data_IF_905577852596
#
_entry.id   IF_905577852596
#
_cell.length_a   1.000
_cell.length_b   1.000
_cell.length_c   1.000
_cell.angle_alpha   90.00
_cell.angle_beta   90.00
_cell.angle_gamma   90.00
#
_symmetry.space_group_name_H-M   'P 1'
#
loop_
_entity.id
_entity.type
_entity.pdbx_description
1 polymer ?
#
# COMPACT_ATOMS: atom_id res chain seq x y z
N UNK A 1 -28.51 4.41 20.76
CA UNK A 1 -26.90 3.90 20.64
C UNK A 1 -26.37 5.24 21.23
N UNK A 2 -25.09 4.97 22.04
CA UNK A 2 -24.76 5.88 22.91
C UNK A 2 -24.10 6.97 22.09
N UNK A 3 -23.85 8.32 22.03
CA UNK A 3 -23.07 9.39 21.91
C UNK A 3 -21.59 8.96 21.63
N UNK A 4 -21.31 8.55 23.10
CA UNK A 4 -19.61 7.80 23.29
C UNK A 4 -19.63 7.24 22.46
N UNK A 5 -20.55 5.97 21.92
CA UNK A 5 -20.20 4.73 21.43
C UNK A 5 -20.09 4.94 19.56
N UNK A 6 -20.67 5.82 19.33
CA UNK A 6 -20.48 6.59 18.23
C UNK A 6 -19.12 7.12 17.63
N UNK A 7 -19.02 8.18 18.98
CA UNK A 7 -17.42 8.92 19.04
C UNK A 7 -15.80 7.54 18.60
N UNK A 8 -16.55 6.80 19.18
CA UNK A 8 -15.28 5.51 19.76
C UNK A 8 -15.26 5.09 18.45
N UNK A 9 -16.11 4.70 17.78
CA UNK A 9 -16.26 3.86 16.46
C UNK A 9 -15.24 4.76 15.28
N UNK A 10 -15.85 6.28 15.35
CA UNK A 10 -15.03 7.33 14.15
C UNK A 10 -14.16 7.20 14.89
N UNK A 11 -13.39 7.45 15.80
CA UNK A 11 -11.87 7.23 16.00
C UNK A 11 -11.01 6.28 15.90
N UNK A 12 -11.71 4.64 15.74
CA UNK A 12 -11.13 3.36 15.15
C UNK A 12 -11.17 3.43 13.78
N UNK A 13 -11.90 4.10 13.10
CA UNK A 13 -12.38 3.90 11.51
C UNK A 13 -10.85 5.36 11.15
N UNK A 14 -10.73 6.37 11.71
CA UNK A 14 -9.60 7.07 11.66
C UNK A 14 -8.21 6.78 11.64
N UNK A 15 -8.52 5.75 12.98
CA UNK A 15 -6.69 5.47 13.38
C UNK A 15 -6.48 3.73 11.87
N UNK A 16 -7.35 3.43 11.77
CA UNK A 16 -7.24 2.21 10.39
C UNK A 16 -7.08 3.23 9.21
N UNK A 17 -7.42 4.11 8.86
CA UNK A 17 -7.58 5.26 7.42
C UNK A 17 -5.71 5.61 7.92
N UNK A 18 -5.30 5.66 8.97
CA UNK A 18 -4.44 6.56 9.50
C UNK A 18 -2.94 5.14 8.96
N UNK A 19 -3.48 4.47 9.54
CA UNK A 19 -2.50 3.35 9.28
C UNK A 19 -2.20 2.78 7.98
N UNK A 20 -3.75 2.44 7.32
CA UNK A 20 -3.48 2.36 5.75
C UNK A 20 -2.53 3.68 4.95
N UNK A 21 -2.52 4.59 4.94
CA UNK A 21 -1.93 5.81 4.61
C UNK A 21 -0.14 5.25 5.06
N UNK A 22 -0.43 5.33 6.13
CA UNK A 22 1.17 5.12 6.77
C UNK A 22 1.57 3.67 6.03
N UNK A 23 0.99 2.40 5.85
CA UNK A 23 1.79 1.56 4.90
C UNK A 23 2.01 1.91 3.59
N UNK A 24 0.88 2.25 3.14
CA UNK A 24 0.92 2.72 1.48
C UNK A 24 2.30 3.40 1.06
N UNK A 25 2.36 4.70 2.46
CA UNK A 25 3.75 6.05 2.07
C UNK A 25 5.02 5.24 2.13
N UNK A 26 4.68 4.84 3.32
CA UNK A 26 6.23 3.95 3.76
C UNK A 26 6.88 2.68 2.60
N UNK A 27 5.86 1.74 1.91
CA UNK A 27 6.03 1.28 0.85
C UNK A 27 6.36 1.64 -0.98
N UNK A 28 5.29 2.87 -0.68
CA UNK A 28 5.77 3.95 -1.64
C UNK A 28 7.80 4.15 -1.76
N UNK A 29 7.33 5.06 -0.69
CA UNK A 29 9.40 5.22 -0.26
C UNK A 29 10.31 4.08 -0.14
N UNK A 30 10.04 3.05 0.19
CA UNK A 30 11.31 2.20 -0.22
C UNK A 30 11.12 1.63 -1.53
N UNK A 31 9.98 1.21 -2.37
CA UNK A 31 10.18 0.79 -3.85
C UNK A 31 10.21 2.08 -4.63
N UNK A 32 10.01 2.84 -4.34
CA UNK A 32 10.05 4.16 -5.87
C UNK A 32 11.78 4.78 -6.09
N UNK A 33 12.38 4.66 -4.46
CA UNK A 33 13.70 5.07 -4.60
C UNK A 33 13.34 6.84 -3.51
N UNK A 34 14.05 6.97 -2.89
CA UNK A 34 13.80 8.54 -2.41
C UNK A 34 13.70 9.69 -3.27
N UNK A 35 14.47 9.61 -4.31
CA UNK A 35 14.47 11.09 -4.74
C UNK A 35 14.06 11.19 -6.16
N UNK A 36 11.97 10.39 -6.22
CA UNK A 36 11.01 10.91 -6.63
C UNK A 36 10.13 11.38 -5.76
N UNK A 37 10.02 12.94 -6.01
CA UNK A 37 8.80 13.81 -5.74
C UNK A 37 7.89 13.33 -5.99
N UNK A 38 6.80 12.81 -4.79
CA UNK A 38 5.21 12.32 -4.66
C UNK A 38 4.91 13.35 -5.45
N UNK A 39 4.33 12.55 -7.13
CA UNK A 39 3.18 13.47 -7.74
C UNK A 39 1.91 13.95 -6.72
N UNK A 40 1.13 14.98 -7.11
CA UNK A 40 0.23 15.38 -6.69
C UNK A 40 -0.98 14.70 -6.64
N UNK A 41 -1.22 13.67 -7.07
CA UNK A 41 -2.36 12.35 -7.00
C UNK A 41 -1.76 11.23 -5.83
N UNK A 42 -1.03 11.42 -4.92
CA UNK A 42 -0.79 10.29 -4.22
C UNK A 42 -1.07 10.17 -2.96
N UNK A 43 -2.63 9.62 -3.82
CA UNK A 43 -3.77 9.08 -3.02
C UNK A 43 -3.40 7.82 -1.90
N UNK A 44 -3.53 7.52 -1.01
CA UNK A 44 -3.21 5.94 -0.33
C UNK A 44 -3.51 4.69 -1.13
N UNK A 45 -4.79 5.59 -2.01
CA UNK A 45 -5.05 4.08 -2.57
C UNK A 45 -4.22 3.78 -3.94
N UNK A 46 -3.51 4.85 -4.59
CA UNK A 46 -2.57 4.81 -5.95
C UNK A 46 -1.62 4.08 -4.90
N UNK A 47 -1.11 4.59 -3.90
CA UNK A 47 0.16 4.39 -3.14
C UNK A 47 0.42 2.34 -2.77
N UNK A 48 -1.00 2.20 -2.27
CA UNK A 48 -1.05 0.87 -2.28
C UNK A 48 -0.25 -0.18 -2.72
N UNK A 49 -0.46 0.08 -4.27
CA UNK A 49 0.14 -1.04 -5.55
C UNK A 49 1.70 -1.29 -5.15
N UNK A 50 2.59 -0.31 -4.54
CA UNK A 50 3.96 -0.33 -4.08
C UNK A 50 3.92 -1.61 -3.03
N UNK A 51 3.07 -2.30 -2.40
CA UNK A 51 3.50 -3.00 -1.57
C UNK A 51 3.60 -4.20 -2.37
N UNK A 52 3.52 -4.52 -3.64
CA UNK A 52 3.69 -5.63 -4.57
C UNK A 52 5.27 -5.76 -4.40
N UNK A 53 5.86 -5.00 -4.10
CA UNK A 53 7.25 -4.19 -4.51
C UNK A 53 8.31 -4.60 -3.30
N UNK A 54 7.45 -5.15 -2.02
CA UNK A 54 7.73 -5.59 -0.75
C UNK A 54 7.84 -7.02 -0.68
N UNK A 55 7.49 -7.75 -2.02
CA UNK A 55 7.37 -9.12 -1.66
C UNK A 55 7.59 -10.29 -2.73
N UNK A 56 7.55 -11.18 -2.49
CA UNK A 56 8.15 -12.71 -3.70
C UNK A 56 7.05 -12.90 -4.70
N UNK A 57 7.32 -12.42 -5.71
CA UNK A 57 6.19 -12.93 -7.30
C UNK A 57 5.53 -14.02 -6.78
N UNK A 58 5.50 -15.54 -5.90
CA UNK A 58 5.09 -16.18 -5.59
C UNK A 58 3.88 -15.82 -4.48
N UNK A 59 4.06 -14.91 -3.83
CA UNK A 59 2.83 -14.06 -3.34
C UNK A 59 1.94 -12.98 -3.35
N UNK A 60 2.23 -12.74 -4.78
CA UNK A 60 1.53 -11.74 -5.86
C UNK A 60 -0.02 -11.60 -5.41
N UNK A 61 -1.03 -13.00 -5.43
CA UNK A 61 -1.69 -13.15 -5.42
C UNK A 61 -2.69 -13.02 -4.38
N UNK A 62 -1.85 -13.08 -3.18
CA UNK A 62 -2.43 -12.92 -1.86
C UNK A 62 -2.11 -11.24 -1.74
N UNK A 63 -1.35 -10.67 -1.67
CA UNK A 63 -1.45 -9.43 -1.23
C UNK A 63 -1.78 -8.68 -2.48
N UNK A 64 -2.28 -8.98 -3.79
CA UNK A 64 -3.20 -7.91 -4.65
C UNK A 64 -4.67 -8.18 -3.77
N UNK A 65 -5.04 -9.38 -3.44
CA UNK A 65 -6.44 -9.73 -2.04
C UNK A 65 -6.70 -8.72 -1.04
N UNK A 66 -5.23 -8.49 -0.27
CA UNK A 66 -5.03 -7.65 0.52
C UNK A 66 -5.31 -6.13 0.12
N UNK A 67 -4.71 -6.04 -0.86
CA UNK A 67 -4.67 -4.48 -1.27
C UNK A 67 -6.15 -3.70 -1.84
N UNK A 68 -7.10 -4.80 -2.52
CA UNK A 68 -8.41 -5.05 -2.96
C UNK A 68 -9.39 -4.48 -1.43
N UNK A 69 -8.82 -5.01 -0.57
CA UNK A 69 -9.37 -4.93 0.66
C UNK A 69 -9.06 -3.63 1.14
N UNK A 70 -7.90 -3.42 1.61
CA UNK A 70 -7.32 -2.44 2.24
C UNK A 70 -7.95 -0.65 1.39
N UNK A 71 -8.04 -0.88 0.09
CA UNK A 71 -8.56 0.22 -1.15
C UNK A 71 -9.90 0.47 -0.51
N UNK A 72 -10.35 -1.01 -0.34
CA UNK A 72 -11.91 -0.41 0.07
C UNK A 72 -12.34 -0.28 1.23
N UNK A 73 -11.51 -0.40 2.16
CA UNK A 73 -11.50 0.13 3.82
C UNK A 73 -11.68 1.37 3.84
N UNK A 74 -10.17 2.53 2.68
CA UNK A 74 -9.48 3.38 2.87
C UNK A 74 -10.81 4.90 1.96
N UNK A 75 -11.64 4.14 1.03
CA UNK A 75 -12.93 4.11 0.93
C UNK A 75 -13.78 4.83 1.35
N UNK A 76 -14.41 3.55 2.47
CA UNK A 76 -15.44 3.67 3.02
C UNK A 76 -15.58 3.95 4.32
N UNK A 77 -14.11 4.32 4.94
CA UNK A 77 -13.39 5.26 6.05
C UNK A 77 -13.64 6.94 5.09
N UNK A 78 -13.35 7.32 4.88
CA UNK A 78 -13.48 8.68 3.60
C UNK A 78 -15.04 8.98 3.75
N UNK A 79 -15.79 7.76 3.21
CA UNK A 79 -17.41 8.16 3.52
C UNK A 79 -18.29 8.47 4.70
N UNK A 80 -17.48 7.44 5.58
CA UNK A 80 -17.75 7.87 7.37
C UNK A 80 -17.30 8.89 7.88
N UNK A 81 -15.77 9.20 7.61
CA UNK A 81 -15.48 10.81 8.22
C UNK A 81 -16.42 11.85 7.83
N UNK A 82 -16.62 11.32 6.17
CA UNK A 82 -17.21 13.27 5.30
C UNK A 82 -19.20 13.24 6.06
N UNK A 83 -19.26 12.26 6.56
CA UNK A 83 -21.05 11.76 7.05
C UNK A 83 -21.24 11.59 5.61
N UNK A 84 -20.61 11.23 4.47
CA UNK A 84 -21.22 10.76 2.99
C UNK A 84 -22.11 9.21 3.20
N UNK A 85 -21.68 8.26 4.51
CA UNK A 85 -22.46 7.21 4.38
C UNK A 85 -22.91 7.35 5.56
N UNK A 86 -24.55 7.15 5.74
CA UNK A 86 -25.55 6.71 6.72
C UNK A 86 -24.67 5.69 7.63
N UNK A 87 -24.12 4.86 7.17
CA UNK A 87 -23.22 4.15 7.49
C UNK A 87 -22.59 4.59 8.92
N UNK A 88 -23.11 5.42 9.91
CA UNK A 88 -22.37 5.46 11.62
C UNK A 88 -22.00 4.13 12.02
N UNK A 89 -22.49 2.90 11.65
CA UNK A 89 -22.40 1.63 11.71
C UNK A 89 -21.64 0.79 10.89
N UNK A 90 -20.39 1.33 11.18
CA UNK A 90 -19.34 0.14 11.31
C UNK A 90 -19.73 -0.39 12.14
N UNK A 91 -20.51 -1.82 12.43
CA UNK A 91 -20.61 -2.55 13.15
C UNK A 91 -19.01 -2.78 14.40
N UNK A 92 -19.24 -3.20 15.21
CA UNK A 92 -18.02 -3.83 15.80
C UNK A 92 -17.06 -4.84 15.17
N UNK A 93 -17.83 -6.00 14.77
CA UNK A 93 -17.34 -7.15 13.61
C UNK A 93 -16.87 -6.53 12.47
N UNK A 94 -17.32 -5.10 11.73
CA UNK A 94 -16.90 -4.79 10.75
C UNK A 94 -15.68 -4.63 11.12
N UNK A 95 -15.58 -3.13 12.32
CA UNK A 95 -13.98 -3.06 12.48
C UNK A 95 -13.19 -3.90 12.74
N UNK A 96 -13.36 -4.97 13.51
CA UNK A 96 -12.54 -6.02 13.83
C UNK A 96 -12.00 -6.94 12.21
N UNK A 97 -12.68 -7.03 11.36
CA UNK A 97 -12.38 -7.56 10.32
C UNK A 97 -11.50 -6.33 9.37
N UNK A 98 -12.19 -5.12 9.70
CA UNK A 98 -11.03 -3.94 8.89
C UNK A 98 -9.75 -4.17 9.58
N UNK A 99 -9.76 -4.31 10.65
CA UNK A 99 -8.56 -4.25 11.52
C UNK A 99 -7.20 -5.41 11.48
N UNK A 100 -8.62 -6.94 11.05
CA UNK A 100 -7.52 -7.91 10.60
C UNK A 100 -6.78 -7.75 9.03
N UNK A 101 -7.50 -7.14 8.34
CA UNK A 101 -6.98 -6.55 6.89
C UNK A 101 -5.87 -5.93 7.01
N UNK A 102 -6.39 -4.41 7.54
CA UNK A 102 -4.90 -3.09 7.76
C UNK A 102 -3.75 -3.80 8.79
N UNK A 103 -3.97 -5.12 9.41
CA UNK A 103 -2.70 -5.67 10.35
C UNK A 103 -2.29 -6.76 9.58
N UNK A 104 -2.73 -7.52 8.09
CA UNK A 104 -2.36 -8.18 7.36
C UNK A 104 -1.71 -7.74 6.02
N UNK A 105 -1.80 -6.56 5.60
CA UNK A 105 -0.99 -5.10 5.34
C UNK A 105 -0.04 -4.89 5.86
N UNK A 106 0.25 -4.34 6.92
CA UNK A 106 1.17 -4.05 8.15
C UNK A 106 2.33 -4.95 7.85
N UNK A 107 1.74 -6.69 8.16
CA UNK A 107 2.83 -7.60 8.25
C UNK A 107 3.83 -7.57 6.59
N UNK A 108 3.27 -6.89 5.56
CA UNK A 108 4.45 -7.38 4.79
C UNK A 108 5.68 -6.30 4.26
N UNK A 109 5.14 -5.13 5.33
CA UNK A 109 6.06 -3.87 5.47
C UNK A 109 7.08 -4.69 6.46
N UNK A 110 6.38 -5.28 7.67
CA UNK A 110 7.52 -6.09 8.78
C UNK A 110 8.13 -6.90 8.26
N UNK A 111 7.43 -7.91 7.79
CA UNK A 111 8.26 -8.87 7.07
C UNK A 111 9.79 -8.26 6.55
N UNK A 112 9.33 -7.32 5.10
CA UNK A 112 10.39 -6.69 4.38
C UNK A 112 11.21 -6.09 5.45
N UNK A 113 11.38 -5.36 6.63
CA UNK A 113 12.30 -5.03 7.56
C UNK A 113 12.73 -5.90 8.18
N UNK A 114 12.32 -7.02 8.76
CA UNK A 114 13.04 -7.95 9.42
C UNK A 114 13.33 -9.58 8.64
N UNK A 115 13.32 -8.89 7.38
CA UNK A 115 13.83 -10.19 6.34
C UNK A 115 15.52 -10.03 6.53
N UNK A 116 16.01 -10.99 6.28
CA UNK A 116 17.66 -11.33 6.62
C UNK A 116 18.36 -10.32 5.46
N UNK A 117 19.57 -9.31 5.66
CA UNK A 117 19.73 -8.97 4.65
C UNK A 117 20.82 -10.41 3.94
N UNK A 118 20.16 -10.52 3.49
CA UNK A 118 21.16 -11.71 1.95
C UNK A 118 21.65 -11.06 1.09
N UNK A 119 23.04 -11.23 1.39
CA UNK A 119 24.29 -10.86 0.70
C UNK A 119 24.59 -9.91 -0.49
N UNK A 120 24.68 -9.65 -0.55
CA UNK A 120 24.81 -8.13 -1.68
C UNK A 120 24.94 -8.88 -2.62
N UNK A 121 23.76 -8.47 -3.89
CA UNK A 121 23.06 -8.65 -5.31
C UNK A 121 21.59 -8.48 -5.45
N UNK A 122 21.45 -7.19 -5.14
CA UNK A 122 20.57 -6.37 -6.01
C UNK A 122 20.86 -6.62 -7.77
N UNK A 123 21.16 -7.60 -8.38
CA UNK A 123 20.97 -7.29 -9.93
C UNK A 123 19.48 -7.46 -9.84
N UNK A 124 18.82 -6.54 -10.33
CA UNK A 124 17.42 -5.94 -10.73
C UNK A 124 17.85 -5.47 -12.34
N UNK A 125 18.43 -6.85 -13.18
CA UNK A 125 18.37 -7.23 -13.93
C UNK A 125 17.44 -6.77 -14.87
N UNK A 126 17.09 -5.49 -15.36
CA UNK A 126 16.15 -5.11 -16.32
C UNK A 126 17.00 -5.65 -17.58
N UNK A 127 15.69 -6.66 -18.16
CA UNK A 127 16.86 -7.22 -19.63
C UNK A 127 16.62 -6.27 -20.53
N UNK A 128 18.28 -5.67 -20.69
CA UNK A 128 18.29 -4.71 -21.99
C UNK A 128 17.63 -5.79 -23.30
N UNK A 129 16.35 -5.09 -23.82
CA UNK A 129 16.28 -6.18 -25.23
C UNK A 129 17.53 -6.16 -26.25
N UNK A 130 17.71 -7.03 -26.66
CA UNK A 130 19.01 -7.29 -27.54
C UNK A 130 18.08 -6.71 -28.94
N UNK A 131 18.94 -5.26 -29.57
CA UNK A 131 18.40 -4.53 -30.27
C UNK A 131 19.70 -4.48 -31.00
N UNK A 132 20.56 -5.19 -31.82
CA UNK A 132 21.48 -4.84 -33.05
C UNK A 132 22.47 -3.50 -32.53
N UNK A 133 23.88 -3.86 -32.76
CA UNK A 133 24.59 -3.26 -32.68
C UNK A 133 25.07 -2.94 -34.39
N UNK A 134 25.05 -1.71 -35.35
CA UNK A 134 25.40 -1.74 -36.38
C UNK A 134 25.76 -0.40 -36.63
N UNK A 135 27.26 -0.31 -36.77
CA UNK A 135 27.70 0.51 -38.13
C UNK A 135 28.54 1.83 -37.54
N UNK A 136 28.85 2.68 -36.69
CA UNK A 136 29.91 3.38 -37.12
C UNK A 136 30.02 3.61 -38.53
N UNK A 137 29.97 4.63 -39.39
CA UNK A 137 30.64 5.15 -40.59
C UNK A 137 30.97 6.86 -40.59
N UNK A 138 32.09 7.66 -40.20
CA UNK A 138 32.75 8.81 -40.17
C UNK A 138 32.64 9.49 -41.39
N UNK A 139 32.50 10.97 -40.69
CA UNK A 139 32.27 12.48 -41.78
C UNK A 139 33.28 12.29 -42.63
N UNK A 140 32.41 12.91 -43.91
CA UNK A 140 33.04 14.06 -44.44
C UNK A 140 32.14 15.14 -45.49
#
# INVERSE_FOLDING_TARGET
>A
MDVADLSLRRIKVLELRLRIERVSFDAYKLVSKPDRPPTASSEADAQLAFVLGLVGQDRYGEVLGVIRLSRHIYKKSSDILHGRSGLLNASSVVLEEWELVVSRLEGFLDQYLEGPEVDGESAIAIPVPAGEASGQIASR
#
